data_IF_384455184614
#
_entry.id   IF_384455184614
#
_cell.length_a   1.000
_cell.length_b   1.000
_cell.length_c   1.000
_cell.angle_alpha   90.00
_cell.angle_beta   90.00
_cell.angle_gamma   90.00
#
_symmetry.space_group_name_H-M   'P 1'
#
loop_
_entity.id
_entity.type
_entity.pdbx_description
1 polymer ?
#
# COMPACT_ATOMS: atom_id res chain seq x y z
N UNK A 1 14.00 24.46 8.73
CA UNK A 1 14.80 23.15 8.28
C UNK A 1 16.48 23.48 7.58
N UNK A 2 17.34 22.55 8.35
CA UNK A 2 18.55 22.22 7.33
C UNK A 2 18.32 21.76 6.42
N UNK A 3 19.51 21.86 5.20
CA UNK A 3 19.69 21.35 4.64
C UNK A 3 20.57 19.59 4.79
N UNK A 4 21.00 19.83 5.99
CA UNK A 4 20.98 18.61 6.19
C UNK A 4 20.04 17.29 6.41
N UNK A 5 19.04 18.34 7.57
CA UNK A 5 17.70 17.62 7.76
C UNK A 5 16.64 16.96 6.33
N UNK A 6 16.88 18.02 5.37
CA UNK A 6 16.26 17.33 4.00
C UNK A 6 17.17 16.43 3.22
N UNK A 7 18.17 16.31 3.21
CA UNK A 7 19.04 15.31 2.73
C UNK A 7 18.54 13.92 3.40
N UNK A 8 18.05 13.72 4.58
CA UNK A 8 17.87 12.39 5.64
C UNK A 8 16.83 12.15 5.32
N UNK A 9 15.37 13.26 4.98
CA UNK A 9 14.23 12.88 4.74
C UNK A 9 13.90 12.25 3.17
N UNK A 10 14.97 12.92 1.94
CA UNK A 10 15.06 12.52 0.82
C UNK A 10 15.54 10.88 0.45
N UNK A 11 16.67 10.54 1.59
CA UNK A 11 17.21 9.25 1.91
C UNK A 11 16.31 8.50 2.50
N UNK A 12 15.71 8.66 3.34
CA UNK A 12 14.44 7.95 4.24
C UNK A 12 13.45 7.27 2.88
N UNK A 13 12.65 8.40 2.49
CA UNK A 13 11.87 8.22 1.58
C UNK A 13 12.55 7.19 0.14
N UNK A 14 13.51 7.51 -0.10
CA UNK A 14 13.67 6.52 -1.27
C UNK A 14 14.17 4.77 -0.50
N UNK A 15 14.77 4.82 0.64
CA UNK A 15 15.05 3.88 1.24
C UNK A 15 13.32 3.02 1.68
N UNK A 16 12.64 4.00 1.92
CA UNK A 16 11.35 3.21 1.88
C UNK A 16 10.83 2.56 0.37
N UNK A 17 11.20 3.70 -0.81
CA UNK A 17 10.42 3.35 -1.70
C UNK A 17 11.26 2.03 -2.32
N UNK A 18 12.21 1.97 -2.16
CA UNK A 18 13.44 0.81 -2.47
C UNK A 18 12.85 -0.76 -1.87
N UNK A 19 12.55 -0.67 -0.56
CA UNK A 19 12.12 -1.76 0.57
C UNK A 19 10.60 -2.29 0.32
N UNK A 20 10.14 -1.10 -0.19
CA UNK A 20 8.54 -1.53 -0.53
C UNK A 20 8.41 -2.95 -1.70
N UNK A 21 9.80 -1.90 -2.85
CA UNK A 21 9.49 -2.62 -4.06
C UNK A 21 10.12 -4.14 -4.10
N UNK A 22 10.70 -4.46 -3.21
CA UNK A 22 11.65 -5.69 -2.27
C UNK A 22 10.72 -6.85 -2.19
N UNK A 23 9.79 -5.48 -1.07
CA UNK A 23 8.79 -7.07 -0.23
C UNK A 23 7.74 -7.64 -1.19
N UNK A 24 6.98 -6.31 -1.94
CA UNK A 24 6.09 -7.29 -3.27
C UNK A 24 6.55 -7.76 -3.81
N UNK A 25 7.55 -7.59 -4.68
CA UNK A 25 8.30 -9.00 -5.31
C UNK A 25 8.37 -10.28 -4.83
N UNK A 26 8.89 -9.98 -3.31
CA UNK A 26 9.18 -11.49 -2.30
C UNK A 26 7.36 -11.58 -2.64
N UNK A 27 6.51 -11.08 -1.82
CA UNK A 27 5.07 -11.58 -1.82
C UNK A 27 4.86 -12.05 -3.36
N UNK A 28 5.04 -11.88 -4.70
CA UNK A 28 4.67 -12.12 -5.69
C UNK A 28 4.80 -13.55 -6.03
N UNK A 29 6.50 -13.73 -5.33
CA UNK A 29 7.19 -15.47 -5.80
C UNK A 29 6.50 -16.34 -4.84
N UNK A 30 6.05 -15.73 -3.12
CA UNK A 30 4.92 -16.31 -2.31
C UNK A 30 3.89 -17.04 -2.99
N UNK A 31 3.05 -16.21 -3.27
CA UNK A 31 1.94 -16.41 -4.27
C UNK A 31 1.67 -17.22 -5.21
N UNK A 32 3.08 -16.81 -5.97
CA UNK A 32 3.18 -17.85 -7.22
C UNK A 32 3.37 -19.33 -6.97
N UNK A 33 4.46 -19.52 -5.54
CA UNK A 33 4.77 -20.65 -4.98
C UNK A 33 3.30 -21.34 -4.19
N UNK A 34 2.54 -20.88 -3.67
CA UNK A 34 1.29 -21.06 -3.40
C UNK A 34 0.30 -21.53 -4.18
N UNK A 35 0.42 -21.21 -5.55
CA UNK A 35 -0.64 -20.83 -6.67
C UNK A 35 0.25 -22.59 -6.99
N UNK A 36 1.21 -22.63 -7.43
CA UNK A 36 1.63 -23.67 -7.93
C UNK A 36 1.37 -24.85 -7.07
N UNK A 37 1.40 -24.50 -5.77
CA UNK A 37 1.25 -26.10 -5.06
C UNK A 37 -0.85 -25.99 -5.09
N UNK A 38 -1.47 -25.63 -5.59
CA UNK A 38 -2.90 -25.38 -5.63
C UNK A 38 -3.40 -25.24 -4.38
N UNK A 39 -2.84 -24.11 -3.21
CA UNK A 39 -3.40 -23.71 -2.35
C UNK A 39 -3.84 -21.94 -2.84
N UNK A 40 -4.81 -21.64 -2.32
CA UNK A 40 -5.86 -20.36 -2.34
C UNK A 40 -4.84 -19.62 -1.84
N UNK A 41 -4.81 -18.48 -2.90
CA UNK A 41 -4.23 -17.05 -2.98
C UNK A 41 -5.02 -16.21 -3.48
N UNK A 42 -6.28 -16.18 -3.37
CA UNK A 42 -6.86 -15.01 -3.60
C UNK A 42 -6.95 -13.79 -2.62
N UNK A 43 -7.07 -14.06 -1.30
CA UNK A 43 -6.58 -13.10 -0.64
C UNK A 43 -5.39 -12.26 -0.70
N UNK A 44 -4.56 -12.96 -0.48
CA UNK A 44 -2.73 -12.78 -0.91
C UNK A 44 -2.92 -11.90 -2.06
N UNK A 45 -3.61 -12.45 -3.84
CA UNK A 45 -3.30 -11.29 -4.20
C UNK A 45 -4.25 -10.49 -4.21
N UNK A 46 -5.17 -10.14 -3.00
CA UNK A 46 -5.84 -9.06 -3.13
C UNK A 46 -4.99 -8.54 -2.26
N UNK A 47 -4.36 -8.53 -1.30
CA UNK A 47 -3.44 -7.59 -0.63
C UNK A 47 -2.33 -7.04 -1.07
N UNK A 48 -1.55 -7.85 -2.10
CA UNK A 48 -0.50 -7.97 -2.66
C UNK A 48 -0.87 -6.96 -4.02
N UNK A 49 -2.00 -6.65 -4.76
CA UNK A 49 -2.71 -5.89 -5.00
C UNK A 49 -2.82 -4.13 -4.61
N UNK A 50 -3.26 -4.08 -3.66
CA UNK A 50 -3.01 -2.74 -2.54
C UNK A 50 -1.71 -2.17 -2.27
N UNK A 51 -1.27 -3.10 -2.17
CA UNK A 51 0.62 -2.81 -1.85
C UNK A 51 1.05 -2.20 -2.87
N UNK A 52 0.95 -2.56 -4.08
CA UNK A 52 1.19 -2.49 -5.57
C UNK A 52 0.65 -1.47 -5.77
N UNK A 53 -0.35 -0.53 -5.57
CA UNK A 53 -1.36 0.74 -5.34
C UNK A 53 -0.58 1.76 -4.65
N UNK A 54 -0.40 1.18 -3.37
CA UNK A 54 0.15 2.22 -2.77
C UNK A 54 1.58 2.51 -2.49
N UNK A 55 2.67 1.61 -3.08
CA UNK A 55 3.76 1.45 -3.49
C UNK A 55 3.84 2.59 -5.05
N UNK A 56 2.83 2.65 -5.90
CA UNK A 56 3.14 3.46 -7.02
C UNK A 56 2.81 5.20 -6.37
N UNK A 57 1.71 4.93 -5.33
CA UNK A 57 1.22 6.02 -4.49
C UNK A 57 2.95 7.05 -4.14
N UNK A 58 3.76 6.09 -3.39
CA UNK A 58 5.27 6.53 -2.54
C UNK A 58 6.23 7.05 -3.76
N UNK A 59 5.92 6.49 -4.56
CA UNK A 59 6.79 6.33 -5.92
C UNK A 59 6.66 7.59 -6.79
N UNK A 60 5.78 8.00 -6.87
CA UNK A 60 4.55 9.21 -6.90
C UNK A 60 5.32 10.32 -6.44
N UNK A 61 5.24 10.67 -5.07
CA UNK A 61 5.18 11.36 -4.12
C UNK A 61 7.00 11.82 -3.99
N UNK A 62 7.36 10.48 -4.39
CA UNK A 62 9.05 10.34 -3.85
C UNK A 62 9.90 11.29 -5.43
N UNK A 63 9.19 11.25 -6.38
CA UNK A 63 9.50 12.34 -7.82
C UNK A 63 8.65 13.56 -7.68
N UNK A 64 7.93 13.73 -6.76
CA UNK A 64 7.41 15.27 -7.01
C UNK A 64 8.72 16.17 -5.57
N UNK A 65 8.69 15.09 -4.86
CA UNK A 65 9.65 15.96 -3.40
C UNK A 65 11.07 16.06 -4.69
N UNK A 66 11.37 15.25 -5.10
CA UNK A 66 13.05 15.17 -6.19
C UNK A 66 12.90 16.32 -7.23
N UNK A 67 11.65 16.44 -7.48
CA UNK A 67 11.28 17.73 -8.56
C UNK A 67 11.05 19.34 -8.12
N UNK A 68 10.12 19.46 -7.07
CA UNK A 68 10.08 20.92 -6.41
C UNK A 68 10.85 21.39 -5.79
N UNK A 69 12.11 20.55 -5.41
CA UNK A 69 12.49 20.69 -4.45
C UNK A 69 12.17 21.19 -3.40
N UNK A 70 11.55 20.81 -2.39
CA UNK A 70 10.65 21.07 -1.02
C UNK A 70 10.11 21.94 -1.05
N UNK A 71 10.20 23.19 -1.83
CA UNK A 71 9.05 24.40 -1.51
C UNK A 71 7.84 24.39 -1.29
N UNK A 72 7.41 23.69 -1.39
CA UNK A 72 5.65 23.79 -0.75
C UNK A 72 4.78 23.08 0.16
N UNK A 73 5.48 21.60 0.46
CA UNK A 73 4.82 20.63 1.11
C UNK A 73 4.89 21.24 3.09
N UNK A 74 4.14 22.30 2.98
CA UNK A 74 3.64 22.70 4.47
C UNK A 74 2.51 21.84 5.02
N UNK A 75 1.81 20.98 4.21
CA UNK A 75 0.64 20.17 4.45
C UNK A 75 0.91 18.79 4.87
N UNK A 76 1.03 18.23 6.37
CA UNK A 76 1.42 17.29 7.09
C UNK A 76 1.44 16.03 6.13
N UNK A 77 2.10 15.00 5.70
CA UNK A 77 2.22 14.15 5.14
C UNK A 77 0.89 13.05 5.85
N UNK A 78 -0.15 13.31 5.31
CA UNK A 78 -0.84 11.53 5.52
C UNK A 78 -0.57 10.68 4.44
N UNK A 79 -0.20 9.61 4.75
CA UNK A 79 0.18 8.73 3.67
C UNK A 79 -1.57 7.49 3.45
N UNK A 80 -1.47 7.34 2.00
CA UNK A 80 -2.88 7.11 2.14
C UNK A 80 -2.65 5.68 2.51
N UNK A 81 -3.68 5.09 3.39
CA UNK A 81 -3.70 4.12 4.50
C UNK A 81 -3.12 4.13 5.56
N UNK A 82 -2.42 5.29 6.31
CA UNK A 82 -1.87 5.36 7.42
C UNK A 82 -3.30 5.48 8.26
N UNK A 83 -3.70 4.40 8.95
CA UNK A 83 -5.00 4.28 10.42
C UNK A 83 -4.70 5.31 10.84
N UNK A 84 -5.54 6.83 11.47
CA UNK A 84 -5.43 7.76 11.93
C UNK A 84 -5.33 7.50 13.47
N UNK A 85 -4.10 7.58 14.58
CA UNK A 85 -3.86 7.25 15.94
C UNK A 85 -4.95 7.13 16.37
N UNK A 86 -6.49 6.40 16.54
CA UNK A 86 -7.76 6.53 17.05
C UNK A 86 -8.84 6.16 16.30
N UNK A 87 -8.75 5.78 15.19
CA UNK A 87 -9.60 5.07 14.09
C UNK A 87 -9.08 3.33 14.45
N UNK A 88 -10.14 2.65 15.25
CA UNK A 88 -9.77 0.77 14.88
C UNK A 88 -9.93 0.77 13.10
N UNK A 89 -9.17 0.29 12.77
CA UNK A 89 -10.15 -0.96 11.43
C UNK A 89 -11.35 -1.57 11.83
N UNK A 90 -12.45 -1.12 11.32
CA UNK A 90 -13.12 -2.15 11.45
C UNK A 90 -13.01 -3.93 12.05
N UNK A 91 -13.76 -4.49 12.48
CA UNK A 91 -13.36 -5.53 12.73
C UNK A 91 -13.48 -6.35 11.63
N UNK A 92 -12.63 -7.31 10.83
CA UNK A 92 -12.83 -8.25 9.98
C UNK A 92 -14.25 -9.04 9.54
N UNK A 93 -14.67 -9.01 10.26
CA UNK A 93 -16.10 -9.49 10.25
C UNK A 93 -17.18 -8.19 9.15
N UNK A 94 -16.73 -7.47 9.39
CA UNK A 94 -17.48 -6.11 8.80
C UNK A 94 -17.62 -5.83 7.30
N UNK A 95 -16.47 -6.55 6.49
CA UNK A 95 -16.08 -6.43 5.69
C UNK A 95 -16.39 -7.19 4.37
N UNK A 96 -16.93 -8.36 5.45
CA UNK A 96 -17.22 -9.87 4.68
C UNK A 96 -18.97 -9.68 4.43
N UNK A 97 -19.94 -8.84 5.19
CA UNK A 97 -21.05 -8.17 4.91
C UNK A 97 -22.04 -8.06 3.84
N UNK A 98 -21.14 -7.47 2.85
CA UNK A 98 -21.63 -6.54 1.47
C UNK A 98 -21.94 -7.04 0.65
N UNK A 99 -22.51 -8.30 0.59
CA UNK A 99 -22.64 -9.10 -0.48
C UNK A 99 -24.50 -9.27 -0.19
N UNK A 100 -25.29 -9.12 -1.03
CA UNK A 100 -26.30 -9.92 -0.43
C UNK A 100 -26.67 -11.10 -2.72
N UNK A 101 -25.79 -12.17 -2.15
CA UNK A 101 -26.64 -12.77 -3.27
C UNK A 101 -28.06 -13.03 -3.66
N UNK A 102 -28.51 -12.22 -4.83
CA UNK A 102 -29.85 -11.91 -5.33
C UNK A 102 -29.79 -13.72 -5.19
N UNK A 103 -31.03 -14.48 -4.99
CA UNK A 103 -31.37 -15.51 -4.89
C UNK A 103 -32.33 -15.72 -6.28
N UNK A 104 -31.62 -16.18 -7.09
CA UNK A 104 -32.46 -16.12 -8.97
C UNK A 104 -33.41 -17.25 -8.31
N UNK A 105 -34.43 -16.79 -8.77
CA UNK A 105 -35.84 -17.86 -9.21
C UNK A 105 -35.47 -18.64 -9.85
N UNK A 106 -36.04 -19.91 -9.78
CA UNK A 106 -36.03 -21.11 -10.05
C UNK A 106 -37.44 -21.50 -10.36
N UNK A 107 -37.73 -20.97 -11.74
CA UNK A 107 -39.19 -21.48 -11.97
C UNK A 107 -38.83 -22.73 -12.63
#
# INVERSE_FOLDING_TARGET
MSLIERESELRMSLRHVQTGRWCIVRQQNVIITLRDKGLPTEQAEAVLHWLEETQRGFEAHYKQVLSEGFAGIEGGYEAPGVLSPGRRPAPFESLVQSSPVEASDVK
#
